data_IF_987893550251
#
_entry.id   IF_987893550251
#
_cell.length_a   1.000
_cell.length_b   1.000
_cell.length_c   1.000
_cell.angle_alpha   90.00
_cell.angle_beta   90.00
_cell.angle_gamma   90.00
#
_symmetry.space_group_name_H-M   'P 1'
#
loop_
_entity.id
_entity.type
_entity.pdbx_description
1 polymer ?
#
# COMPACT_ATOMS: atom_id res chain seq x y z
N UNK A 1 -19.33 -20.30 -9.76
CA UNK A 1 -18.61 -20.68 -9.06
C UNK A 1 -17.64 -19.36 -9.28
N UNK A 2 -17.59 -17.93 -9.94
CA UNK A 2 -16.35 -17.37 -10.54
C UNK A 2 -16.26 -15.99 -10.00
N UNK A 3 -16.42 -15.91 -9.07
CA UNK A 3 -16.11 -14.31 -8.33
C UNK A 3 -14.71 -14.35 -7.03
N UNK A 4 -13.62 -15.46 -7.12
CA UNK A 4 -12.55 -14.88 -6.32
C UNK A 4 -11.21 -14.89 -7.44
N UNK A 5 -11.36 -15.15 -8.78
CA UNK A 5 -10.18 -14.48 -9.48
C UNK A 5 -10.40 -13.24 -10.24
N UNK A 6 -11.63 -12.32 -10.04
CA UNK A 6 -11.80 -11.12 -9.96
C UNK A 6 -11.29 -10.26 -9.29
N UNK A 7 -11.63 -10.26 -7.77
CA UNK A 7 -10.93 -9.49 -6.59
C UNK A 7 -9.56 -9.63 -6.48
N UNK A 8 -8.63 -10.76 -6.73
CA UNK A 8 -7.26 -10.85 -6.87
C UNK A 8 -6.73 -10.49 -7.79
N UNK A 9 -6.78 -9.87 -8.85
CA UNK A 9 -6.74 -9.04 -10.36
C UNK A 9 -6.83 -7.68 -9.36
N UNK A 10 -8.14 -7.40 -9.33
CA UNK A 10 -8.54 -5.69 -8.88
C UNK A 10 -7.75 -5.22 -8.04
N UNK A 11 -7.01 -6.27 -6.99
CA UNK A 11 -6.17 -5.90 -5.89
C UNK A 11 -5.10 -5.48 -6.12
N UNK A 12 -4.61 -6.68 -6.84
CA UNK A 12 -3.15 -6.72 -7.33
C UNK A 12 -3.03 -5.01 -8.21
N UNK A 13 -3.87 -4.71 -9.51
CA UNK A 13 -4.10 -3.14 -10.05
C UNK A 13 -4.02 -1.95 -8.75
N UNK A 14 -4.87 -1.97 -7.69
CA UNK A 14 -4.79 -1.26 -6.60
C UNK A 14 -3.50 -0.84 -6.18
N UNK A 15 -2.55 -2.31 -5.94
CA UNK A 15 -1.86 -1.97 -5.11
C UNK A 15 -0.41 -1.38 -6.10
N UNK A 16 -0.75 -1.86 -7.71
CA UNK A 16 0.40 -1.84 -8.52
C UNK A 16 0.24 -0.06 -8.87
N UNK A 17 -1.05 0.73 -8.74
CA UNK A 17 -1.48 2.32 -9.17
C UNK A 17 -0.55 2.72 -8.10
N UNK A 18 -0.97 2.08 -6.51
CA UNK A 18 -0.60 2.70 -5.29
C UNK A 18 0.70 2.99 -5.10
N UNK A 19 1.43 2.32 -5.46
CA UNK A 19 3.31 2.20 -5.60
C UNK A 19 3.93 3.17 -6.72
N UNK A 20 2.65 3.50 -7.91
CA UNK A 20 3.20 4.04 -8.63
C UNK A 20 2.85 5.80 -8.15
N UNK A 21 1.76 5.94 -7.35
CA UNK A 21 1.58 7.34 -6.41
C UNK A 21 2.44 7.14 -5.62
N UNK A 22 2.92 6.25 -5.07
CA UNK A 22 4.14 6.68 -4.06
C UNK A 22 5.48 7.03 -4.64
N UNK A 23 5.98 6.73 -5.71
CA UNK A 23 6.69 7.23 -6.40
C UNK A 23 6.81 8.76 -6.94
N UNK A 24 5.18 9.15 -7.82
CA UNK A 24 4.94 10.42 -8.01
C UNK A 24 5.12 11.27 -6.55
N UNK A 25 4.80 10.39 -5.46
CA UNK A 25 4.77 11.54 -4.54
C UNK A 25 3.24 11.92 -4.31
N UNK A 26 2.16 11.39 -4.77
CA UNK A 26 0.96 11.81 -4.62
C UNK A 26 -0.16 10.97 -3.48
N UNK A 27 0.29 11.90 -2.42
CA UNK A 27 -0.61 11.45 -1.20
C UNK A 27 -2.14 11.68 -1.21
N UNK A 28 -2.43 12.15 -2.13
CA UNK A 28 -4.12 12.63 -1.79
C UNK A 28 -4.45 11.33 -3.08
N UNK A 29 -3.65 10.86 -3.89
CA UNK A 29 -4.15 9.50 -4.77
C UNK A 29 -3.97 8.63 -3.44
N UNK A 30 -2.80 7.93 -3.18
CA UNK A 30 -2.61 6.84 -1.80
C UNK A 30 -3.92 6.85 -0.98
N UNK A 31 -4.02 8.30 -0.41
CA UNK A 31 -5.30 7.98 0.55
C UNK A 31 -6.70 7.96 0.30
N UNK A 32 -6.77 8.41 -0.64
CA UNK A 32 -8.12 7.83 -1.46
C UNK A 32 -8.79 6.48 -1.35
N UNK A 33 -7.26 5.16 -1.60
CA UNK A 33 -7.64 3.93 -1.62
C UNK A 33 -7.39 3.56 -0.21
N UNK A 34 -6.93 4.71 0.89
CA UNK A 34 -6.86 3.87 2.12
C UNK A 34 -8.04 3.50 3.09
N UNK A 35 -8.30 2.54 3.64
CA UNK A 35 -9.25 2.48 3.94
C UNK A 35 -9.26 3.52 5.69
N UNK A 36 -10.11 4.33 6.19
CA UNK A 36 -9.80 5.03 7.57
C UNK A 36 -9.76 3.87 8.68
N UNK A 37 -10.31 2.55 8.75
CA UNK A 37 -9.65 1.72 9.47
C UNK A 37 -8.61 0.83 9.50
N UNK A 38 -7.87 1.19 8.65
CA UNK A 38 -6.36 0.44 7.99
C UNK A 38 -5.83 0.55 9.58
N UNK A 39 -5.46 -0.59 9.56
CA UNK A 39 -4.27 -1.04 10.18
C UNK A 39 -3.03 -1.77 9.44
N UNK A 40 -1.95 -1.21 10.50
CA UNK A 40 -0.26 -1.10 9.54
C UNK A 40 0.32 -2.26 10.58
N UNK A 41 0.95 -3.25 10.09
CA UNK A 41 1.76 -3.89 10.26
C UNK A 41 3.62 -4.15 10.18
N UNK A 42 4.05 -3.16 11.38
CA UNK A 42 5.23 -3.65 11.07
C UNK A 42 5.57 -4.73 11.87
N UNK A 43 6.88 -5.34 11.06
CA UNK A 43 7.32 -6.18 11.41
C UNK A 43 8.56 -6.33 12.69
N UNK A 44 8.84 -5.08 13.06
CA UNK A 44 9.92 -4.44 14.02
C UNK A 44 8.97 -4.07 15.60
N UNK A 45 7.39 -3.90 15.43
CA UNK A 45 6.83 -3.70 16.07
C UNK A 45 6.00 -4.53 16.62
N UNK A 46 5.33 -4.91 17.85
CA UNK A 46 4.51 -6.37 18.25
C UNK A 46 3.12 -5.72 18.20
N UNK A 47 2.93 -4.36 17.93
CA UNK A 47 1.72 -3.48 17.94
C UNK A 47 1.66 -2.95 16.63
N UNK A 48 0.27 -3.26 16.18
CA UNK A 48 0.09 -2.36 14.51
C UNK A 48 -0.48 -1.17 15.10
N UNK A 49 -0.48 -0.21 13.90
CA UNK A 49 -0.44 0.91 14.15
C UNK A 49 -1.83 0.82 13.42
N UNK A 50 -3.39 2.02 13.81
CA UNK A 50 -4.68 2.03 13.42
C UNK A 50 -4.60 3.45 12.70
N UNK A 51 -5.31 3.66 11.96
CA UNK A 51 -6.33 4.48 11.38
C UNK A 51 -5.48 5.48 9.92
N UNK A 52 -6.03 6.04 9.49
CA UNK A 52 -5.46 7.19 8.27
C UNK A 52 -4.91 8.01 8.21
N UNK A 53 -4.87 8.71 9.42
CA UNK A 53 -4.03 9.68 9.93
C UNK A 53 -2.79 9.20 10.02
N UNK A 54 -2.62 8.26 11.11
CA UNK A 54 -1.44 7.28 11.36
C UNK A 54 -0.79 7.20 9.95
N UNK A 55 -1.79 6.14 9.12
CA UNK A 55 -1.07 6.50 7.83
C UNK A 55 -0.39 7.13 6.85
N UNK A 56 -1.06 8.10 6.58
CA UNK A 56 -0.53 10.00 6.76
C UNK A 56 0.79 10.12 6.86
N UNK A 57 0.66 10.20 8.48
CA UNK A 57 1.73 11.22 8.60
C UNK A 57 2.82 10.09 8.56
N UNK A 58 2.88 8.51 8.55
CA UNK A 58 3.94 7.74 7.85
C UNK A 58 4.55 7.99 6.55
N UNK A 59 3.76 8.15 5.62
CA UNK A 59 4.47 8.26 4.60
C UNK A 59 4.69 9.97 4.32
N UNK A 60 4.48 10.95 5.28
CA UNK A 60 4.91 12.36 4.66
C UNK A 60 6.18 12.48 5.50
N UNK A 61 6.54 11.23 6.28
CA UNK A 61 7.75 11.05 7.14
C UNK A 61 8.93 10.70 6.10
N UNK A 62 8.51 9.23 5.79
CA UNK A 62 8.98 9.01 4.81
C UNK A 62 9.75 9.38 3.45
N UNK A 63 8.50 10.37 3.08
CA UNK A 63 8.94 11.36 2.06
C UNK A 63 10.12 12.21 2.35
N UNK A 64 9.86 12.89 3.58
CA UNK A 64 10.46 13.86 3.96
C UNK A 64 12.18 13.49 4.24
N UNK A 65 12.34 11.76 5.00
CA UNK A 65 13.49 11.62 5.06
C UNK A 65 14.34 10.88 3.71
N UNK A 66 13.76 10.39 2.98
CA UNK A 66 14.22 9.84 1.43
C UNK A 66 13.50 10.43 0.61
N UNK A 67 13.47 11.48 -0.09
CA UNK A 67 12.42 12.43 -0.93
C UNK A 67 13.31 11.97 -2.49
N UNK A 68 14.34 10.85 -2.72
CA UNK A 68 14.61 10.27 -3.97
C UNK A 68 14.09 8.67 -3.60
N UNK A 69 13.20 8.12 -2.80
CA UNK A 69 13.13 7.02 -2.81
C UNK A 69 12.49 6.65 -4.12
N UNK A 70 12.17 5.29 -4.49
CA UNK A 70 11.66 4.79 -5.65
C UNK A 70 11.34 3.30 -5.30
N UNK A 71 9.97 3.06 -4.97
CA UNK A 71 10.13 1.71 -4.99
C UNK A 71 9.57 1.03 -6.31
N UNK A 72 10.60 -0.27 -6.43
CA UNK A 72 10.28 -0.90 -7.59
C UNK A 72 9.66 -1.91 -7.39
N UNK A 73 8.35 -2.30 -7.95
CA UNK A 73 7.70 -3.78 -8.17
C UNK A 73 8.62 -5.02 -8.93
N UNK A 74 9.21 -5.79 -8.68
CA UNK A 74 9.64 -6.69 -8.87
C UNK A 74 8.99 -7.74 -9.29
N UNK A 75 8.06 -7.88 -8.34
CA UNK A 75 6.90 -9.48 -8.13
C UNK A 75 5.82 -8.95 -7.97
N UNK A 76 4.55 -9.47 -8.55
CA UNK A 76 3.27 -9.39 -7.62
C UNK A 76 2.74 -10.80 -7.59
N UNK A 77 2.53 -10.71 -6.37
CA UNK A 77 1.02 -12.23 -6.43
C UNK A 77 0.05 -11.75 -5.64
N UNK A 78 -1.10 -11.96 -6.30
CA UNK A 78 -2.62 -11.92 -5.45
C UNK A 78 -2.97 -13.34 -5.37
N UNK A 79 -3.76 -13.51 -4.10
CA UNK A 79 -4.69 -14.76 -3.80
C UNK A 79 -5.66 -14.20 -3.05
N UNK A 80 -7.23 -14.67 -3.54
CA UNK A 80 -8.21 -13.86 -2.97
C UNK A 80 -8.07 -12.41 -2.48
N UNK A 81 -8.31 -11.57 -1.20
CA UNK A 81 -8.23 -10.77 -0.81
C UNK A 81 -7.18 -10.17 -0.62
N UNK A 82 -5.88 -11.14 -0.66
CA UNK A 82 -4.32 -10.22 -0.44
C UNK A 82 -3.30 -9.98 -1.66
N UNK A 83 -2.51 -9.28 -1.17
CA UNK A 83 -2.00 -8.75 -2.08
C UNK A 83 -0.08 -9.32 -1.69
N UNK A 84 1.05 -9.79 -2.32
CA UNK A 84 2.03 -9.94 -1.87
C UNK A 84 3.30 -9.26 -2.86
N UNK A 85 3.79 -8.23 -2.35
CA UNK A 85 5.15 -7.76 -3.73
C UNK A 85 6.65 -8.05 -3.28
N UNK A 86 7.38 -8.17 -4.15
CA UNK A 86 8.67 -8.04 -3.74
C UNK A 86 9.15 -6.71 -4.56
N UNK A 87 10.26 -5.75 -3.43
CA UNK A 87 10.55 -4.88 -3.99
C UNK A 87 11.53 -4.54 -4.44
#
# INVERSE_FOLDING_TARGET
>A
MSSQGGSAQTNAALVRESFEALNAGDAERLLAVVAPDIVIHYAEMPEPLQGRETWQQGFELMKRAFPDLQAHVDDIVAADDKVALRL
#
